data_IF_909336720765
#
_entry.id   IF_909336720765
#
_cell.length_a   1.000
_cell.length_b   1.000
_cell.length_c   1.000
_cell.angle_alpha   90.00
_cell.angle_beta   90.00
_cell.angle_gamma   90.00
#
_symmetry.space_group_name_H-M   'P 1'
#
loop_
_entity.id
_entity.type
_entity.pdbx_description
1 polymer ?
#
# COMPACT_ATOMS: atom_id res chain seq x y z
N UNK A 1 5.46 -84.79 -41.07
CA UNK A 1 5.40 -83.87 -40.08
C UNK A 1 3.34 -83.48 -40.32
N UNK A 2 2.71 -84.58 -39.85
CA UNK A 2 1.15 -84.69 -39.81
C UNK A 2 0.52 -82.86 -39.59
N UNK A 3 -0.05 -82.61 -40.06
CA UNK A 3 -1.01 -81.11 -40.68
C UNK A 3 -1.75 -81.08 -38.74
N UNK A 4 -1.97 -81.77 -38.44
CA UNK A 4 -2.08 -81.30 -36.98
C UNK A 4 -1.31 -81.06 -36.22
N UNK A 5 -0.22 -81.35 -35.94
CA UNK A 5 0.84 -80.61 -35.12
C UNK A 5 1.50 -79.48 -35.66
N UNK A 6 1.03 -78.87 -37.28
CA UNK A 6 1.82 -77.79 -37.35
C UNK A 6 0.16 -76.76 -36.50
N UNK A 7 -1.31 -77.14 -36.65
CA UNK A 7 -2.12 -76.22 -36.49
C UNK A 7 -2.13 -76.22 -34.53
N UNK A 8 -1.68 -77.19 -34.32
CA UNK A 8 -1.63 -77.48 -32.59
C UNK A 8 -0.18 -75.87 -32.54
N UNK A 9 0.85 -76.27 -32.99
CA UNK A 9 1.99 -75.04 -32.72
C UNK A 9 1.61 -73.63 -32.98
N UNK A 10 0.41 -73.38 -34.26
CA UNK A 10 0.21 -72.00 -34.79
C UNK A 10 -0.97 -71.38 -33.60
N UNK A 11 -1.66 -72.08 -32.67
CA UNK A 11 -2.31 -72.37 -31.76
C UNK A 11 -1.47 -71.77 -30.61
N UNK A 12 -0.85 -72.28 -30.15
CA UNK A 12 0.48 -72.24 -28.84
C UNK A 12 1.04 -70.69 -29.10
N UNK A 13 1.88 -70.58 -30.45
CA UNK A 13 2.20 -69.48 -30.38
C UNK A 13 1.14 -68.28 -30.77
N UNK A 14 0.01 -68.01 -31.06
CA UNK A 14 -0.79 -67.40 -30.73
C UNK A 14 -1.27 -66.68 -29.74
N UNK A 15 -1.80 -67.86 -28.54
CA UNK A 15 -1.63 -67.59 -27.33
C UNK A 15 -0.39 -66.99 -26.45
N UNK A 16 0.50 -67.33 -26.78
CA UNK A 16 1.77 -67.18 -26.21
C UNK A 16 1.85 -65.50 -26.79
N UNK A 17 1.42 -65.06 -27.94
CA UNK A 17 1.58 -63.69 -28.48
C UNK A 17 0.66 -62.82 -27.49
N UNK A 18 -0.63 -63.41 -27.32
CA UNK A 18 -1.41 -62.58 -26.54
C UNK A 18 -1.07 -62.74 -25.00
N UNK A 19 -0.53 -63.73 -24.42
CA UNK A 19 0.13 -63.51 -23.37
C UNK A 19 0.86 -62.41 -23.03
N UNK A 20 1.84 -62.25 -24.06
CA UNK A 20 2.92 -61.44 -24.20
C UNK A 20 2.31 -59.85 -24.19
N UNK A 21 1.78 -59.93 -24.88
CA UNK A 21 0.62 -58.25 -25.44
C UNK A 21 0.28 -57.77 -23.89
N UNK A 22 -0.76 -58.79 -23.47
CA UNK A 22 -1.18 -58.49 -21.75
C UNK A 22 -0.45 -58.13 -20.80
N UNK A 23 0.66 -58.86 -20.61
CA UNK A 23 1.75 -58.84 -19.86
C UNK A 23 2.39 -57.68 -19.79
N UNK A 24 3.02 -57.54 -21.27
CA UNK A 24 3.30 -55.76 -21.62
C UNK A 24 2.54 -54.68 -21.45
N UNK A 25 1.66 -54.81 -21.58
CA UNK A 25 -0.56 -53.76 -21.49
C UNK A 25 0.17 -53.51 -20.04
N UNK A 26 0.24 -54.39 -19.03
CA UNK A 26 -0.07 -54.30 -17.68
C UNK A 26 1.20 -53.82 -17.16
N UNK A 27 2.49 -54.21 -17.36
CA UNK A 27 3.34 -53.78 -17.28
C UNK A 27 3.72 -52.24 -17.31
N UNK A 28 3.55 -52.07 -18.44
CA UNK A 28 3.42 -50.49 -19.15
C UNK A 28 2.12 -49.34 -18.32
N UNK A 29 1.69 -50.19 -17.84
CA UNK A 29 -0.10 -49.85 -17.41
C UNK A 29 0.69 -49.48 -15.50
N UNK A 30 1.18 -50.34 -15.28
CA UNK A 30 1.36 -49.82 -13.82
C UNK A 30 2.78 -48.88 -13.82
N UNK A 31 3.32 -48.76 -14.44
CA UNK A 31 4.71 -47.85 -14.95
C UNK A 31 4.04 -46.72 -15.14
N UNK A 32 3.49 -46.58 -15.55
CA UNK A 32 2.60 -45.32 -15.64
C UNK A 32 1.60 -44.80 -14.79
N UNK A 33 0.88 -45.61 -13.97
CA UNK A 33 0.28 -45.37 -12.97
C UNK A 33 1.61 -44.50 -11.71
N UNK A 34 2.75 -45.56 -11.75
CA UNK A 34 3.51 -45.39 -10.46
C UNK A 34 4.40 -43.80 -10.72
N UNK A 35 4.64 -43.92 -11.65
CA UNK A 35 5.44 -42.29 -12.28
C UNK A 35 4.31 -41.08 -12.64
N UNK A 36 2.90 -41.32 -12.66
CA UNK A 36 1.70 -40.06 -13.49
C UNK A 36 1.09 -39.95 -11.70
N UNK A 37 0.79 -41.23 -10.98
CA UNK A 37 -0.01 -40.64 -9.38
C UNK A 37 -0.49 -40.05 -9.07
N UNK A 38 1.22 -39.18 -8.27
CA UNK A 38 1.20 -38.55 -7.12
C UNK A 38 1.99 -37.46 -8.10
N UNK A 39 1.06 -36.40 -8.50
CA UNK A 39 1.29 -34.68 -8.75
C UNK A 39 2.04 -34.41 -7.28
N UNK A 40 3.66 -33.89 -7.62
CA UNK A 40 3.96 -33.16 -6.35
C UNK A 40 3.42 -32.02 -5.48
N UNK A 41 3.19 -31.77 -4.38
CA UNK A 41 2.77 -31.30 -3.97
C UNK A 41 2.51 -29.83 -4.53
N UNK A 42 1.94 -29.01 -4.35
CA UNK A 42 1.44 -27.50 -4.84
C UNK A 42 2.59 -27.08 -3.87
N UNK A 43 3.08 -25.96 -4.27
CA UNK A 43 4.37 -25.19 -3.60
C UNK A 43 3.23 -23.97 -2.79
N UNK A 44 2.93 -23.55 -1.74
CA UNK A 44 1.91 -22.48 -1.10
C UNK A 44 2.15 -21.57 -0.51
N UNK A 45 2.54 -19.99 -0.25
CA UNK A 45 3.01 -19.57 0.77
C UNK A 45 2.24 -19.42 1.59
N UNK A 46 3.11 -20.06 2.87
CA UNK A 46 2.21 -20.03 4.76
C UNK A 46 3.18 -18.67 5.21
N UNK A 47 1.85 -18.34 6.41
CA UNK A 47 2.54 -17.37 7.25
C UNK A 47 1.93 -18.13 8.68
N UNK A 48 2.42 -17.26 9.42
CA UNK A 48 2.30 -17.78 11.11
C UNK A 48 1.08 -16.68 11.77
N UNK A 49 0.08 -17.13 12.44
CA UNK A 49 -0.89 -16.03 13.09
C UNK A 49 0.03 -15.28 14.15
N UNK A 50 0.36 -13.90 13.87
CA UNK A 50 0.60 -13.49 14.90
C UNK A 50 -0.17 -12.36 15.70
N UNK A 51 0.46 -11.56 16.76
CA UNK A 51 -0.37 -10.42 17.21
C UNK A 51 0.01 -9.27 16.58
N UNK A 52 -0.92 -8.19 16.43
CA UNK A 52 -0.93 -7.59 16.08
C UNK A 52 -1.54 -5.87 16.58
N UNK A 53 -1.42 -5.01 16.66
CA UNK A 53 -2.13 -3.63 16.85
C UNK A 53 -3.20 -3.32 15.54
N UNK A 54 -4.84 -3.21 15.99
CA UNK A 54 -5.27 -3.08 15.35
C UNK A 54 -6.42 -1.65 15.94
N UNK A 55 -6.83 -1.01 15.06
CA UNK A 55 -7.22 0.47 15.24
C UNK A 55 -8.41 0.38 14.21
N UNK A 56 -9.48 1.28 14.94
CA UNK A 56 -10.33 1.86 13.98
C UNK A 56 -10.21 3.54 13.38
N UNK A 57 -10.30 3.80 12.44
CA UNK A 57 -9.92 5.21 11.89
C UNK A 57 -10.88 5.81 11.38
N UNK A 58 -11.09 6.65 11.50
CA UNK A 58 -11.98 8.25 11.08
C UNK A 58 -10.89 8.99 10.10
N UNK A 59 -11.14 9.49 8.94
CA UNK A 59 -10.43 10.51 8.61
C UNK A 59 -11.15 11.60 7.88
N UNK A 60 -10.66 12.90 8.15
CA UNK A 60 -11.54 14.60 8.22
C UNK A 60 -10.04 15.08 7.53
N UNK A 61 -10.34 16.47 7.14
CA UNK A 61 -9.71 17.53 6.49
C UNK A 61 -9.62 18.95 7.60
N UNK A 62 -8.89 19.47 7.49
CA UNK A 62 -8.77 20.35 8.50
C UNK A 62 -7.68 21.80 7.99
N UNK A 63 -7.79 22.56 8.26
CA UNK A 63 -7.05 23.68 8.24
C UNK A 63 -5.89 23.75 9.05
N UNK A 64 -4.76 24.18 9.15
CA UNK A 64 -3.62 24.45 10.04
C UNK A 64 -3.82 25.83 10.64
N UNK A 65 -3.97 25.85 11.75
CA UNK A 65 -3.94 27.46 12.22
C UNK A 65 -2.84 27.42 13.37
N UNK A 66 -1.89 28.70 13.47
CA UNK A 66 -0.34 28.68 14.46
C UNK A 66 -1.40 29.07 15.27
N UNK A 67 0.12 27.99 16.51
CA UNK A 67 -0.13 28.16 18.12
C UNK A 67 -0.80 29.83 18.22
N UNK A 68 -0.21 30.34 18.18
CA UNK A 68 -0.38 32.06 18.68
C UNK A 68 -0.24 32.53 17.38
N UNK A 69 -0.75 34.20 17.21
CA UNK A 69 -1.11 35.15 16.29
C UNK A 69 -1.20 36.53 17.07
N UNK A 70 -0.57 37.25 16.65
CA UNK A 70 -0.56 38.98 17.58
C UNK A 70 -0.92 39.61 15.90
N UNK A 71 -1.47 40.60 15.78
CA UNK A 71 -2.26 41.09 15.16
C UNK A 71 -1.26 43.09 15.21
N UNK A 72 -0.54 43.34 14.51
CA UNK A 72 -0.56 44.96 14.29
C UNK A 72 -0.90 45.49 13.26
N UNK A 73 -1.51 46.61 13.35
CA UNK A 73 -1.86 47.78 12.54
C UNK A 73 -1.42 48.76 12.40
N UNK A 74 -0.57 49.11 11.52
CA UNK A 74 0.70 50.08 11.36
C UNK A 74 0.25 51.19 10.22
N UNK A 75 0.51 52.25 10.40
CA UNK A 75 -0.15 53.50 9.33
C UNK A 75 1.53 53.35 8.86
N UNK A 76 1.45 53.70 7.26
CA UNK A 76 2.66 53.37 6.38
C UNK A 76 3.38 54.64 6.70
N UNK A 77 3.12 55.95 6.93
CA UNK A 77 3.83 56.54 7.40
C UNK A 77 4.58 56.61 8.54
N UNK A 78 3.97 55.68 9.60
CA UNK A 78 5.06 55.82 10.48
C UNK A 78 5.92 55.28 10.32
N UNK A 79 6.40 54.18 9.15
CA UNK A 79 7.95 52.85 9.19
C UNK A 79 8.78 54.00 9.26
N UNK A 80 9.79 53.57 9.97
CA UNK A 80 10.94 54.01 9.49
C UNK A 80 12.30 53.26 8.69
N UNK A 81 11.81 51.66 8.97
CA UNK A 81 13.22 50.80 8.63
C UNK A 81 12.13 50.06 8.11
N UNK A 82 12.46 49.31 6.73
CA UNK A 82 11.34 48.60 5.82
C UNK A 82 11.22 46.73 7.06
N UNK A 83 9.57 46.43 6.90
CA UNK A 83 9.71 44.91 7.52
C UNK A 83 9.97 43.96 6.30
N UNK A 84 11.06 43.48 7.06
CA UNK A 84 11.56 42.39 6.93
C UNK A 84 10.72 40.89 6.96
N UNK A 85 9.47 40.54 6.10
CA UNK A 85 8.32 39.33 6.06
C UNK A 85 9.59 37.87 5.87
N UNK A 86 8.74 36.86 6.36
CA UNK A 86 8.82 35.33 6.51
C UNK A 86 10.13 35.64 7.10
N UNK A 87 10.37 36.50 8.46
CA UNK A 87 11.78 36.52 9.19
C UNK A 87 11.58 36.00 10.16
N UNK A 88 12.43 35.01 10.69
CA UNK A 88 11.86 34.22 11.92
C UNK A 88 12.61 35.33 13.09
N UNK A 89 11.86 35.45 14.09
CA UNK A 89 12.13 36.80 15.60
C UNK A 89 11.95 35.57 17.04
N UNK A 90 12.73 36.07 17.72
CA UNK A 90 12.74 35.72 18.72
C UNK A 90 12.07 37.26 19.60
N UNK A 91 11.55 36.34 20.66
CA UNK A 91 11.08 37.08 21.72
C UNK A 91 11.96 38.43 21.97
N UNK A 92 11.61 39.49 21.97
CA UNK A 92 12.15 40.65 22.09
C UNK A 92 12.90 41.58 21.14
N UNK A 93 13.03 40.59 19.77
CA UNK A 93 13.31 40.74 18.80
C UNK A 93 12.63 42.18 18.14
N UNK A 94 13.55 43.12 17.45
CA UNK A 94 12.79 44.37 16.83
C UNK A 94 12.43 43.72 15.26
N UNK A 95 10.96 44.30 15.45
CA UNK A 95 10.08 43.92 13.78
C UNK A 95 10.11 45.15 13.17
N UNK A 96 10.12 45.92 13.55
CA UNK A 96 10.93 47.54 12.46
C UNK A 96 10.57 48.52 13.25
N UNK A 97 11.20 49.42 13.19
CA UNK A 97 10.99 51.37 14.00
C UNK A 97 9.86 51.72 13.59
N UNK A 98 9.47 52.19 14.17
CA UNK A 98 8.44 53.24 13.86
C UNK A 98 8.82 54.63 14.54
N UNK A 99 8.86 55.70 13.96
CA UNK A 99 8.56 57.05 14.18
C UNK A 99 8.41 57.52 16.16
N UNK A 100 7.00 56.66 16.50
CA UNK A 100 7.16 56.90 17.90
C UNK A 100 7.66 56.25 18.43
N UNK A 101 7.77 54.64 18.92
CA UNK A 101 8.31 53.73 19.11
C UNK A 101 8.65 52.45 17.93
N UNK A 102 9.35 51.51 18.86
CA UNK A 102 9.95 50.01 18.23
C UNK A 102 9.27 49.02 18.50
N UNK A 103 8.56 48.58 17.25
CA UNK A 103 8.07 47.39 17.54
C UNK A 103 8.41 46.24 17.57
N UNK A 104 8.39 45.49 18.56
CA UNK A 104 9.06 44.12 18.78
C UNK A 104 8.47 42.84 19.22
N UNK A 105 8.56 41.96 19.03
CA UNK A 105 8.01 40.51 18.91
C UNK A 105 7.91 40.03 20.55
N UNK A 106 6.23 39.67 20.11
CA UNK A 106 5.78 39.29 21.66
C UNK A 106 6.18 38.33 22.26
N UNK A 107 6.68 37.33 20.97
CA UNK A 107 7.10 35.71 20.95
C UNK A 107 7.77 35.35 20.07
N UNK A 108 7.86 34.32 19.69
CA UNK A 108 9.27 33.52 19.28
C UNK A 108 7.95 33.25 17.63
N UNK A 109 8.50 33.84 16.52
CA UNK A 109 7.42 33.39 15.57
C UNK A 109 8.00 34.02 14.18
N UNK A 110 7.36 33.88 13.70
CA UNK A 110 7.39 34.53 12.10
C UNK A 110 6.68 35.80 11.80
N UNK A 111 7.17 37.01 10.88
CA UNK A 111 6.21 38.06 10.84
C UNK A 111 5.67 37.41 8.81
N UNK A 112 4.74 37.75 9.47
CA UNK A 112 3.46 37.58 7.57
C UNK A 112 3.19 39.03 7.77
N UNK A 113 3.02 39.31 7.01
CA UNK A 113 2.13 40.42 5.91
C UNK A 113 0.53 40.01 5.57
N UNK A 114 -0.72 40.79 6.13
CA UNK A 114 -1.90 40.67 5.85
C UNK A 114 -2.70 41.80 5.27
N UNK A 115 -3.23 41.24 4.06
CA UNK A 115 -3.64 42.73 3.82
C UNK A 115 -5.79 42.71 4.35
N UNK A 116 -6.14 41.67 5.40
CA UNK A 116 -7.22 41.99 5.58
C UNK A 116 -7.36 41.08 6.81
N UNK A 117 -8.14 41.69 8.06
CA UNK A 117 -8.00 40.33 8.91
C UNK A 117 -9.53 40.25 9.39
N UNK A 118 -10.52 39.45 9.88
CA UNK A 118 -12.23 39.44 10.31
C UNK A 118 -12.48 40.52 10.86
N UNK A 119 -11.29 40.89 12.19
CA UNK A 119 -11.86 41.61 13.37
C UNK A 119 -10.78 42.79 13.13
N UNK A 120 -9.99 43.63 11.71
CA UNK A 120 -9.26 44.71 11.92
C UNK A 120 -9.61 45.21 9.99
N UNK A 121 -10.31 46.14 9.83
CA UNK A 121 -10.48 46.55 8.71
C UNK A 121 -8.77 47.46 8.17
N UNK A 122 -8.35 47.19 7.05
CA UNK A 122 -7.13 47.57 6.23
C UNK A 122 -7.66 48.59 5.59
N UNK A 123 -6.96 50.05 5.49
CA UNK A 123 -6.98 50.61 4.79
C UNK A 123 -6.08 51.43 4.03
N UNK A 124 -6.12 51.58 2.59
CA UNK A 124 -4.59 51.88 1.80
C UNK A 124 -3.78 52.49 2.81
N UNK A 125 -4.08 53.55 3.58
CA UNK A 125 -2.54 54.11 4.15
C UNK A 125 -1.78 53.49 5.53
N UNK A 126 -2.88 52.01 5.68
CA UNK A 126 -2.39 51.18 7.20
C UNK A 126 -1.53 50.13 6.00
N UNK A 127 -0.80 49.31 7.32
CA UNK A 127 -0.62 47.94 6.77
C UNK A 127 -0.43 47.03 8.04
N UNK A 128 -1.43 46.03 7.96
CA UNK A 128 -1.84 44.89 9.05
C UNK A 128 -0.35 43.76 8.81
N UNK A 129 0.17 43.67 10.07
CA UNK A 129 0.98 42.33 10.41
C UNK A 129 0.92 42.05 11.33
N UNK A 130 1.39 40.08 11.22
CA UNK A 130 0.99 39.40 11.92
C UNK A 130 2.43 39.28 12.46
N UNK A 131 2.32 38.11 13.63
CA UNK A 131 3.70 37.56 14.87
C UNK A 131 2.71 36.50 14.49
N UNK A 132 3.43 35.28 14.32
CA UNK A 132 2.59 34.08 14.39
C UNK A 132 3.99 32.91 14.83
N UNK A 133 3.40 32.43 15.66
CA UNK A 133 3.99 31.06 15.93
C UNK A 133 3.86 30.06 15.44
N UNK A 134 4.52 29.49 15.02
CA UNK A 134 4.00 27.96 13.98
C UNK A 134 5.42 27.21 14.15
N UNK A 135 5.82 27.34 15.33
CA UNK A 135 6.61 25.83 16.32
C UNK A 135 5.46 24.44 16.04
N UNK A 136 4.36 25.17 16.50
CA UNK A 136 3.05 24.34 17.36
C UNK A 136 1.91 24.80 15.82
N UNK A 137 1.13 24.01 15.61
CA UNK A 137 -0.06 23.88 14.83
C UNK A 137 -1.35 23.14 15.54
N UNK A 138 -2.18 24.30 15.45
CA UNK A 138 -3.68 23.64 15.80
C UNK A 138 -3.96 23.37 14.54
N UNK A 139 -4.86 22.18 14.32
CA UNK A 139 -5.58 22.03 13.21
C UNK A 139 -7.57 21.81 13.88
N UNK A 140 -8.40 22.46 13.60
CA UNK A 140 -9.51 22.47 14.08
C UNK A 140 -10.12 21.64 13.09
N UNK A 141 -11.18 20.55 12.80
CA UNK A 141 -11.79 19.70 12.54
C UNK A 141 -13.28 19.12 12.98
N UNK A 142 -14.16 18.78 11.97
CA UNK A 142 -15.29 18.15 12.35
C UNK A 142 -15.68 17.01 12.48
N UNK A 143 -15.66 16.33 13.70
CA UNK A 143 -16.15 14.84 13.34
C UNK A 143 -17.22 14.06 13.36
N UNK A 144 -17.60 13.81 12.54
CA UNK A 144 -19.36 13.34 12.72
C UNK A 144 -19.62 12.66 13.80
N UNK A 145 -20.95 13.09 14.03
CA UNK A 145 -21.14 12.48 15.73
C UNK A 145 -21.06 11.05 16.07
N UNK A 146 -21.78 10.06 14.61
CA UNK A 146 -21.54 8.63 14.76
C UNK A 146 -20.02 8.76 15.71
N UNK A 147 -18.88 9.11 15.84
CA UNK A 147 -17.53 8.48 15.95
C UNK A 147 -17.19 9.64 17.63
N UNK A 148 -18.28 10.22 17.74
CA UNK A 148 -18.10 11.32 19.16
C UNK A 148 -18.00 10.53 20.39
N UNK A 149 -18.16 9.22 20.45
CA UNK A 149 -18.54 8.82 21.96
C UNK A 149 -16.54 8.48 22.10
N UNK A 150 -15.68 7.81 20.76
CA UNK A 150 -14.48 7.33 20.96
C UNK A 150 -13.44 8.60 20.60
N UNK A 151 -13.62 9.52 20.67
CA UNK A 151 -12.98 10.75 20.46
C UNK A 151 -12.82 11.04 21.88
N UNK A 152 -11.59 11.08 22.18
CA UNK A 152 -11.15 11.48 23.40
C UNK A 152 -10.16 12.32 23.22
N UNK A 153 -9.65 13.52 24.12
CA UNK A 153 -8.12 13.77 24.58
C UNK A 153 -6.85 13.27 24.74
N UNK A 154 -6.14 13.30 24.06
CA UNK A 154 -4.59 13.09 23.45
C UNK A 154 -4.78 11.36 22.74
N UNK A 155 -5.77 11.06 22.15
CA UNK A 155 -5.92 10.48 20.96
C UNK A 155 -4.64 10.84 19.97
N UNK A 156 -3.93 9.60 19.33
CA UNK A 156 -3.07 9.72 18.20
C UNK A 156 -4.06 9.90 16.77
N UNK A 157 -3.00 10.95 16.20
CA UNK A 157 -3.53 11.58 14.91
C UNK A 157 -2.41 11.38 14.07
N UNK A 158 -2.40 11.06 12.58
CA UNK A 158 -1.82 10.71 11.81
C UNK A 158 -1.84 11.66 10.95
N UNK A 159 -1.13 12.72 10.34
CA UNK A 159 -1.56 14.10 9.75
C UNK A 159 -0.67 13.98 8.75
N UNK A 160 -1.40 13.92 7.58
CA UNK A 160 -1.07 14.39 6.23
C UNK A 160 -0.71 15.87 5.83
N UNK A 161 -0.30 16.59 4.98
CA UNK A 161 0.09 17.69 4.44
C UNK A 161 -0.01 17.45 2.92
N UNK A 162 -0.98 18.24 1.97
CA UNK A 162 -0.66 18.42 0.81
C UNK A 162 -0.03 18.34 -0.27
N UNK A 163 1.41 19.60 0.73
CA UNK A 163 2.55 19.85 -0.02
C UNK A 163 3.47 18.68 0.16
N UNK A 164 3.64 17.46 0.81
CA UNK A 164 4.42 16.79 1.04
C UNK A 164 3.23 15.33 1.58
N UNK A 165 3.05 14.80 0.44
CA UNK A 165 2.22 13.59 0.81
C UNK A 165 2.78 12.17 1.27
N UNK A 166 4.54 12.00 0.87
CA UNK A 166 4.93 10.92 1.91
C UNK A 166 5.61 11.01 3.22
N UNK A 167 5.42 11.99 3.98
CA UNK A 167 5.74 12.81 5.50
C UNK A 167 4.45 12.63 6.23
N UNK A 168 4.11 11.56 7.08
CA UNK A 168 3.04 11.56 8.17
C UNK A 168 3.50 12.44 8.92
N UNK A 169 2.90 13.49 9.64
CA UNK A 169 3.16 14.08 11.14
C UNK A 169 2.14 13.15 12.00
N UNK A 170 2.92 13.41 12.89
CA UNK A 170 1.94 12.61 14.27
C UNK A 170 1.14 13.61 15.42
N UNK A 171 0.16 13.40 15.12
CA UNK A 171 -0.35 14.78 16.19
C UNK A 171 -1.17 14.16 17.32
N UNK A 172 -1.88 14.78 18.26
CA UNK A 172 -2.72 14.28 19.01
C UNK A 172 -4.23 15.26 19.53
N UNK A 173 -4.77 14.67 19.90
CA UNK A 173 -6.53 16.01 20.09
C UNK A 173 -6.10 16.38 21.24
N UNK A 174 -6.02 17.71 21.50
CA UNK A 174 -6.17 18.68 22.47
C UNK A 174 -7.32 18.48 22.87
N UNK A 175 -8.34 19.20 22.22
CA UNK A 175 -9.62 19.46 22.76
C UNK A 175 -10.45 18.81 21.88
N UNK A 176 -11.78 19.00 22.69
CA UNK A 176 -13.35 18.54 21.89
C UNK A 176 -14.41 19.67 22.15
N UNK A 177 -15.37 20.20 21.41
CA UNK A 177 -16.48 21.29 22.28
C UNK A 177 -16.77 20.72 23.05
N UNK A 178 -17.17 18.94 23.57
CA UNK A 178 -18.02 18.70 24.75
C UNK A 178 -19.52 19.22 24.28
N UNK A 179 -20.33 19.23 23.10
CA UNK A 179 -21.24 19.23 22.56
C UNK A 179 -21.15 19.03 21.09
N UNK A 180 -22.48 18.53 20.83
CA UNK A 180 -22.43 18.04 18.81
C UNK A 180 -23.33 19.35 18.39
N UNK A 181 -22.64 19.96 17.15
CA UNK A 181 -23.24 20.89 16.32
C UNK A 181 -24.39 20.41 15.59
N UNK A 182 -25.32 20.77 15.81
CA UNK A 182 -26.77 20.27 15.29
C UNK A 182 -27.23 20.61 13.88
N UNK A 183 -26.15 21.56 13.03
CA UNK A 183 -26.51 21.81 11.92
C UNK A 183 -25.68 20.97 11.24
N UNK A 184 -24.48 20.88 11.70
CA UNK A 184 -23.36 20.57 11.26
C UNK A 184 -22.88 18.55 11.08
N UNK A 185 -24.55 18.23 12.47
CA UNK A 185 -24.12 16.56 13.20
C UNK A 185 -22.69 16.18 13.33
N UNK A 186 -21.70 17.12 13.95
CA UNK A 186 -20.40 16.77 14.28
C UNK A 186 -19.65 17.56 15.82
N UNK A 187 -18.64 17.36 16.17
CA UNK A 187 -17.92 17.13 17.10
C UNK A 187 -16.70 18.08 16.59
N UNK A 188 -16.79 19.64 16.84
CA UNK A 188 -15.97 20.49 16.72
C UNK A 188 -14.32 19.95 17.65
N UNK A 189 -13.32 19.26 17.31
CA UNK A 189 -11.95 18.81 17.60
C UNK A 189 -11.83 19.40 17.30
N UNK A 190 -10.32 19.72 18.11
CA UNK A 190 -8.82 20.35 17.95
C UNK A 190 -7.41 19.88 18.09
N UNK A 191 -6.84 19.44 17.40
CA UNK A 191 -5.57 18.20 16.85
C UNK A 191 -4.26 19.29 16.88
N UNK A 192 -3.63 19.15 17.89
CA UNK A 192 -2.40 19.69 17.92
C UNK A 192 -1.25 18.61 17.43
N UNK A 193 -0.03 19.48 16.92
CA UNK A 193 1.10 18.70 15.99
C UNK A 193 2.14 19.73 16.28
N UNK A 194 3.39 19.35 16.57
CA UNK A 194 4.82 20.20 16.58
C UNK A 194 4.97 19.58 14.90
N UNK A 195 5.42 21.74 14.58
CA UNK A 195 5.98 21.79 13.14
C UNK A 195 7.70 22.04 13.37
N UNK A 196 8.27 21.61 14.20
CA UNK A 196 9.83 21.10 14.35
C UNK A 196 10.45 22.16 13.09
N UNK A 197 10.41 21.45 11.96
CA UNK A 197 11.10 22.15 10.99
C UNK A 197 10.10 22.98 9.74
N UNK A 198 9.21 23.50 10.35
CA UNK A 198 8.21 24.62 9.67
C UNK A 198 7.95 24.35 8.15
N UNK A 199 7.29 23.21 8.10
CA UNK A 199 6.95 22.30 6.81
C UNK A 199 5.38 22.67 6.13
N UNK A 200 4.86 22.77 7.60
CA UNK A 200 3.60 23.12 7.24
C UNK A 200 3.45 24.58 8.00
N UNK A 201 2.64 25.24 6.54
CA UNK A 201 2.44 26.67 6.93
C UNK A 201 0.71 26.98 7.27
N UNK A 202 0.83 27.96 8.34
CA UNK A 202 -0.44 28.50 8.49
C UNK A 202 -1.56 28.86 7.19
N UNK A 203 -2.48 28.14 7.19
CA UNK A 203 -3.45 27.88 6.39
C UNK A 203 -3.58 26.82 5.31
N UNK A 204 -2.59 25.90 5.69
CA UNK A 204 -2.45 24.73 5.04
C UNK A 204 -3.63 24.18 5.37
N UNK A 205 -4.05 22.94 4.03
CA UNK A 205 -4.90 21.86 4.38
C UNK A 205 -4.41 20.37 4.50
N UNK A 206 -4.95 20.12 5.52
CA UNK A 206 -4.63 18.53 5.98
C UNK A 206 -5.49 17.68 6.44
N UNK A 207 -5.24 16.59 5.54
CA UNK A 207 -5.86 14.87 5.84
C UNK A 207 -5.05 14.61 7.78
N UNK A 208 -6.51 14.32 7.93
CA UNK A 208 -6.34 14.00 9.65
C UNK A 208 -6.76 12.37 9.66
N UNK A 209 -6.30 11.86 10.10
CA UNK A 209 -6.72 10.01 10.38
C UNK A 209 -6.44 9.75 12.20
N UNK A 210 -7.60 9.92 12.48
CA UNK A 210 -7.64 9.56 13.84
C UNK A 210 -7.88 8.24 14.18
N UNK A 211 -7.03 7.64 15.37
CA UNK A 211 -7.12 6.27 15.19
C UNK A 211 -7.74 5.83 16.41
N UNK A 212 -8.78 5.50 16.39
CA UNK A 212 -9.53 4.84 17.84
C UNK A 212 -9.96 3.62 18.26
N UNK A 213 -9.91 2.75 19.33
CA UNK A 213 -10.33 1.52 20.04
C UNK A 213 -9.24 0.71 19.27
N UNK A 214 -8.08 1.07 19.68
CA UNK A 214 -6.82 0.35 20.15
C UNK A 214 -6.47 -0.97 20.61
N UNK A 215 -6.03 -1.96 20.11
CA UNK A 215 -6.36 -3.30 20.64
C UNK A 215 -5.09 -4.26 20.14
N UNK A 216 -4.24 -5.07 20.88
CA UNK A 216 -3.31 -5.91 20.26
C UNK A 216 -4.73 -7.33 20.46
N UNK A 217 -4.56 -7.79 19.06
CA UNK A 217 -5.18 -9.39 18.45
C UNK A 217 -4.43 -10.07 17.23
N UNK A 218 -4.96 -11.34 17.30
CA UNK A 218 -4.50 -11.83 16.30
C UNK A 218 -4.94 -11.52 14.95
N UNK A 219 -3.62 -11.70 14.11
CA UNK A 219 -3.59 -10.93 13.07
C UNK A 219 -3.44 -11.44 11.62
N UNK A 220 -4.03 -11.85 10.95
CA UNK A 220 -3.48 -12.66 9.41
C UNK A 220 -3.74 -11.48 8.07
N UNK A 221 -2.81 -11.67 7.33
CA UNK A 221 -3.19 -10.81 5.81
C UNK A 221 -4.30 -11.33 5.26
N UNK A 222 -4.99 -10.43 4.91
CA UNK A 222 -6.30 -10.29 4.02
C UNK A 222 -6.26 -11.21 3.08
N UNK A 223 -5.33 -11.26 2.38
CA UNK A 223 -4.92 -12.51 1.46
C UNK A 223 -5.35 -13.84 1.24
N UNK A 224 -5.23 -14.30 2.57
CA UNK A 224 -5.35 -15.27 3.58
C UNK A 224 -6.89 -16.34 3.82
N UNK A 225 -7.76 -15.16 3.52
CA UNK A 225 -9.33 -15.43 3.61
C UNK A 225 -10.25 -15.91 2.61
N UNK A 226 -10.99 -16.76 2.88
CA UNK A 226 -12.14 -17.25 1.81
C UNK A 226 -13.02 -17.10 2.30
N UNK A 227 -14.06 -16.76 1.51
CA UNK A 227 -15.34 -16.26 1.78
C UNK A 227 -15.95 -16.73 1.47
N UNK A 228 -17.46 -17.95 1.41
CA UNK A 228 -18.27 -18.70 0.73
C UNK A 228 -19.70 -18.67 1.90
N UNK A 229 -20.70 -17.77 1.56
CA UNK A 229 -21.64 -17.41 1.79
C UNK A 229 -21.66 -16.27 2.62
N UNK A 230 -21.88 -16.49 3.92
CA UNK A 230 -21.78 -16.08 5.12
C UNK A 230 -20.58 -16.10 5.78
N UNK A 231 -20.20 -17.22 5.64
CA UNK A 231 -18.53 -17.33 6.29
C UNK A 231 -17.66 -17.42 6.01
N UNK A 232 -16.70 -17.23 7.04
CA UNK A 232 -15.68 -16.68 6.77
C UNK A 232 -14.79 -18.12 6.66
N UNK A 233 -13.50 -18.59 6.45
CA UNK A 233 -12.88 -19.78 5.97
C UNK A 233 -10.94 -19.07 5.78
N UNK A 234 -10.18 -20.17 6.63
CA UNK A 234 -9.06 -19.80 6.16
C UNK A 234 -8.31 -21.83 6.40
N UNK A 235 -7.32 -21.80 5.56
CA UNK A 235 -6.88 -22.65 5.27
C UNK A 235 -5.47 -22.97 6.43
N UNK A 236 -5.79 -23.64 7.22
CA UNK A 236 -4.83 -24.22 8.64
C UNK A 236 -3.93 -25.29 7.54
N UNK A 237 -2.37 -24.77 8.07
CA UNK A 237 -1.71 -26.01 8.00
C UNK A 237 -1.11 -26.70 9.00
N UNK A 238 -1.59 -28.10 9.25
CA UNK A 238 -0.75 -29.33 9.98
C UNK A 238 0.86 -28.95 9.93
N UNK A 239 1.49 -29.88 10.94
CA UNK A 239 2.51 -30.11 10.82
C UNK A 239 3.15 -30.94 9.72
N UNK A 240 1.93 -31.85 9.42
CA UNK A 240 2.00 -32.85 8.16
C UNK A 240 2.11 -32.40 7.15
N UNK A 241 1.96 -31.15 6.40
CA UNK A 241 1.65 -29.84 5.88
C UNK A 241 0.55 -30.07 5.19
N UNK A 242 -0.88 -30.70 5.79
CA UNK A 242 -2.09 -30.97 5.47
C UNK A 242 -2.88 -29.42 5.47
N UNK A 243 -3.16 -29.49 4.60
CA UNK A 243 -4.53 -28.06 4.60
C UNK A 243 -5.88 -28.76 5.59
N UNK A 244 -6.33 -27.77 6.52
CA UNK A 244 -7.82 -28.02 7.25
C UNK A 244 -8.26 -26.46 6.80
N UNK A 245 -9.44 -26.52 6.48
CA UNK A 245 -10.46 -25.52 5.99
C UNK A 245 -11.03 -25.37 7.41
N UNK A 246 -10.78 -24.21 8.13
CA UNK A 246 -11.20 -23.35 9.54
C UNK A 246 -11.61 -22.56 9.10
N UNK A 247 -13.31 -22.52 9.77
CA UNK A 247 -14.39 -21.43 10.23
C UNK A 247 -13.03 -20.36 11.05
N UNK A 248 -13.66 -19.60 10.89
CA UNK A 248 -12.99 -17.73 11.65
C UNK A 248 -13.99 -17.17 11.90
N UNK A 249 -14.28 -16.18 12.89
CA UNK A 249 -14.66 -15.16 13.13
C UNK A 249 -13.82 -13.44 12.98
N UNK A 250 -13.86 -13.02 11.95
CA UNK A 250 -13.03 -11.52 11.50
C UNK A 250 -13.47 -10.72 12.13
N UNK A 251 -12.60 -9.76 12.80
CA UNK A 251 -12.76 -8.38 12.90
C UNK A 251 -12.79 -7.46 12.17
N UNK A 252 -11.79 -7.09 12.57
CA UNK A 252 -11.00 -5.29 11.79
C UNK A 252 -10.10 -5.51 11.07
N UNK A 253 -10.50 -4.78 10.04
CA UNK A 253 -9.07 -5.20 8.75
C UNK A 253 -8.77 -3.60 8.31
N UNK A 254 -6.84 -3.39 9.16
CA UNK A 254 -6.08 -2.57 8.98
C UNK A 254 -4.79 -2.82 7.87
N UNK A 255 -4.28 -2.16 7.52
CA UNK A 255 -2.75 -2.16 6.86
C UNK A 255 -2.72 -3.80 6.06
N UNK A 256 -3.51 -3.94 5.48
CA UNK A 256 -3.78 -5.40 4.64
C UNK A 256 -3.82 -6.87 5.75
N UNK A 257 -3.93 -6.59 6.78
CA UNK A 257 -4.33 -7.69 7.81
C UNK A 257 -5.68 -7.49 8.19
N UNK A 258 -6.45 -8.87 8.80
CA UNK A 258 -7.59 -8.90 9.37
C UNK A 258 -7.42 -9.44 10.97
N UNK A 259 -8.35 -9.31 11.39
CA UNK A 259 -8.49 -9.29 13.12
C UNK A 259 -9.09 -10.68 12.69
N UNK A 260 -8.34 -11.76 13.78
CA UNK A 260 -9.03 -12.92 13.83
C UNK A 260 -9.46 -12.50 15.30
N UNK A 261 -10.90 -13.07 15.74
CA UNK A 261 -12.04 -12.92 16.73
C UNK A 261 -11.77 -14.15 17.39
N UNK A 262 -12.23 -15.05 16.41
CA UNK A 262 -12.23 -16.61 16.70
C UNK A 262 -11.68 -17.57 15.82
N UNK A 263 -11.50 -18.90 16.46
CA UNK A 263 -10.99 -19.60 15.01
C UNK A 263 -9.72 -20.24 14.91
N UNK A 264 -8.95 -19.24 15.58
CA UNK A 264 -7.31 -19.64 15.15
C UNK A 264 -6.42 -19.38 16.66
N UNK A 265 -5.69 -19.95 16.60
CA UNK A 265 -4.44 -19.58 17.86
C UNK A 265 -2.81 -18.52 17.50
N UNK A 266 -2.69 -17.93 18.08
CA UNK A 266 -1.27 -17.49 18.28
C UNK A 266 -0.19 -18.78 17.61
N UNK A 267 0.58 -18.34 16.64
CA UNK A 267 1.54 -19.58 16.22
C UNK A 267 0.84 -20.43 15.02
N UNK A 268 -0.52 -20.52 14.83
CA UNK A 268 -0.74 -21.45 14.05
C UNK A 268 -0.34 -21.18 12.66
N UNK A 269 -0.03 -22.07 11.81
CA UNK A 269 0.43 -22.05 10.23
C UNK A 269 -0.78 -21.97 9.42
N UNK A 270 -0.63 -20.86 8.93
CA UNK A 270 -2.23 -20.78 7.80
C UNK A 270 -1.93 -20.27 5.89
N UNK A 271 -2.84 -20.88 4.99
CA UNK A 271 -2.07 -20.29 3.51
C UNK A 271 -2.36 -18.90 3.69
N UNK A 272 -1.24 -18.17 3.35
CA UNK A 272 -1.46 -16.60 3.04
C UNK A 272 -1.52 -16.63 1.59
N UNK A 273 -0.78 -17.22 0.80
CA UNK A 273 -1.14 -16.46 -0.93
C UNK A 273 -1.52 -18.40 -1.99
N UNK A 274 -2.20 -18.09 -2.51
CA UNK A 274 -2.29 -18.94 -3.46
C UNK A 274 -3.60 -20.50 -2.91
N UNK A 275 -4.48 -19.20 -2.37
CA UNK A 275 -6.03 -19.88 -1.98
C UNK A 275 -6.77 -20.97 -3.36
N UNK A 276 -6.48 -20.59 -4.32
CA UNK A 276 -7.05 -21.08 -5.74
C UNK A 276 -6.64 -22.28 -5.95
N UNK A 277 -5.09 -22.72 -5.32
CA UNK A 277 -4.64 -24.20 -5.70
C UNK A 277 -5.16 -24.63 -3.98
N UNK A 278 -5.30 -24.60 -3.28
CA UNK A 278 -5.28 -25.23 -2.21
C UNK A 278 -7.01 -25.76 -1.78
N UNK A 279 -6.89 -27.62 -1.36
CA UNK A 279 -8.53 -27.97 -0.92
C UNK A 279 -8.13 -28.40 0.16
N UNK A 280 -9.23 -28.39 0.64
CA UNK A 280 -9.42 -29.26 2.34
C UNK A 280 -8.73 -30.43 1.92
N UNK A 281 -7.65 -30.69 2.91
CA UNK A 281 -7.00 -32.16 2.94
C UNK A 281 -6.13 -32.52 2.37
N UNK A 282 -5.38 -31.37 1.54
CA UNK A 282 -4.12 -31.54 0.56
C UNK A 282 -3.05 -31.45 1.46
N UNK A 283 -2.12 -32.30 0.72
CA UNK A 283 -0.95 -32.37 1.23
C UNK A 283 -0.16 -30.99 0.18
N UNK A 284 0.61 -29.75 1.37
CA UNK A 284 1.16 -28.89 0.02
C UNK A 284 2.64 -28.56 0.62
N UNK A 285 3.41 -27.97 -0.31
CA UNK A 285 4.90 -27.83 -0.56
C UNK A 285 5.03 -26.44 0.70
N UNK A 286 4.89 -25.99 2.09
CA UNK A 286 4.96 -24.71 2.67
C UNK A 286 6.44 -23.80 2.26
N UNK A 287 5.77 -22.67 1.66
CA UNK A 287 6.70 -21.38 1.22
C UNK A 287 6.62 -20.62 1.97
N UNK A 288 7.80 -20.64 2.97
CA UNK A 288 7.54 -18.89 3.75
C UNK A 288 7.35 -17.99 3.13
N UNK A 289 6.96 -16.64 3.56
CA UNK A 289 7.14 -15.00 2.56
C UNK A 289 8.70 -14.95 3.10
N UNK A 290 9.24 -14.29 1.92
CA UNK A 290 10.17 -13.33 1.92
C UNK A 290 11.56 -14.71 1.61
N UNK A 291 11.11 -16.25 1.11
CA UNK A 291 12.34 -16.71 0.77
C UNK A 291 12.31 -16.54 -1.35
N UNK A 292 13.36 -16.08 -1.72
CA UNK A 292 13.45 -15.37 -3.27
C UNK A 292 12.33 -16.68 -4.12
N UNK A 293 11.32 -16.10 -4.63
CA UNK A 293 10.71 -16.47 -5.72
C UNK A 293 11.80 -17.88 -6.56
N UNK A 294 11.39 -18.98 -6.39
CA UNK A 294 11.90 -20.19 -7.30
C UNK A 294 11.80 -19.30 -8.90
N UNK A 295 12.64 -19.01 -9.37
CA UNK A 295 12.36 -19.03 -10.68
C UNK A 295 11.85 -20.24 -11.77
N UNK A 296 10.64 -20.08 -11.57
CA UNK A 296 10.20 -21.09 -12.82
C UNK A 296 10.93 -21.49 -14.01
N UNK A 297 11.18 -22.75 -13.62
CA UNK A 297 12.37 -23.20 -14.89
C UNK A 297 11.24 -23.81 -16.01
N UNK A 298 10.33 -22.72 -16.60
CA UNK A 298 9.05 -22.77 -17.70
C UNK A 298 10.01 -22.46 -19.13
N UNK A 299 11.07 -20.90 -18.52
CA UNK A 299 11.54 -20.60 -19.26
C UNK A 299 12.23 -21.33 -20.35
N UNK A 300 13.07 -22.41 -19.81
CA UNK A 300 14.35 -23.29 -20.74
C UNK A 300 13.61 -24.38 -21.48
N UNK A 301 12.79 -24.89 -21.54
CA UNK A 301 12.18 -25.45 -22.81
C UNK A 301 11.31 -25.04 -24.19
N UNK A 302 11.35 -24.17 -24.04
CA UNK A 302 10.78 -22.90 -25.45
C UNK A 302 12.11 -22.41 -26.39
N UNK A 303 13.66 -22.25 -25.61
CA UNK A 303 14.12 -22.14 -26.88
C UNK A 303 14.18 -23.03 -28.18
N UNK A 304 13.60 -22.99 -29.38
CA UNK A 304 13.58 -23.78 -30.35
C UNK A 304 15.45 -23.64 -30.92
N UNK A 305 15.84 -24.48 -31.11
CA UNK A 305 17.01 -25.04 -30.85
C UNK A 305 17.81 -24.17 -32.44
N UNK A 306 18.22 -23.46 -32.85
CA UNK A 306 18.27 -22.55 -34.44
C UNK A 306 19.06 -23.84 -34.76
N UNK A 307 18.33 -24.09 -35.89
CA UNK A 307 18.35 -24.84 -37.13
C UNK A 307 19.49 -23.90 -37.80
N UNK A 308 20.56 -24.50 -37.96
CA UNK A 308 21.85 -24.14 -39.08
C UNK A 308 21.00 -24.34 -40.50
N UNK A 309 20.64 -22.92 -40.60
CA UNK A 309 19.97 -22.89 -42.26
C UNK A 309 21.48 -22.80 -42.90
N UNK A 310 20.87 -23.83 -43.85
CA UNK A 310 21.22 -24.31 -45.22
C UNK A 310 21.50 -23.21 -45.83
N UNK A 311 22.55 -22.86 -46.20
CA UNK A 311 23.13 -21.82 -47.08
C UNK A 311 22.21 -21.92 -48.30
N UNK A 312 21.27 -20.68 -48.42
CA UNK A 312 20.30 -20.64 -49.38
C UNK A 312 20.22 -20.13 -50.83
N UNK A 313 20.44 -21.04 -51.73
CA UNK A 313 20.50 -20.82 -52.74
C UNK A 313 20.26 -19.27 -54.07
N UNK A 314 20.49 -18.33 -53.24
CA UNK A 314 19.42 -16.91 -53.31
C UNK A 314 21.16 -15.87 -53.73
N UNK A 315 22.32 -16.48 -52.88
CA UNK A 315 23.45 -15.19 -52.98
C UNK A 315 24.19 -14.88 -54.15
N UNK A 316 23.75 -15.83 -55.55
CA UNK A 316 23.90 -15.11 -56.53
C UNK A 316 22.93 -13.92 -57.10
N UNK A 317 22.44 -13.63 -56.71
CA UNK A 317 21.87 -12.12 -57.09
C UNK A 317 21.89 -11.07 -56.21
N UNK A 318 22.70 -11.00 -55.39
CA UNK A 318 23.68 -9.72 -55.19
C UNK A 318 24.90 -9.74 -55.71
N UNK A 319 25.31 -10.20 -56.43
CA UNK A 319 26.41 -10.10 -57.99
C UNK A 319 26.22 -9.02 -58.78
N UNK A 320 25.06 -8.97 -59.27
CA UNK A 320 24.04 -8.34 -60.80
C UNK A 320 23.91 -6.74 -59.70
N UNK A 321 24.97 -6.11 -59.77
CA UNK A 321 24.89 -4.64 -59.98
C UNK A 321 24.27 -3.59 -61.17
N UNK A 322 22.87 -4.06 -60.74
CA UNK A 322 21.80 -3.00 -61.96
C UNK A 322 20.78 -2.50 -61.00
N UNK A 323 21.12 -1.45 -60.65
CA UNK A 323 20.10 0.04 -60.64
C UNK A 323 21.28 0.70 -59.49
N UNK A 324 22.43 1.53 -60.55
CA UNK A 324 22.27 2.90 -59.55
C UNK A 324 22.04 3.90 -61.03
N UNK A 325 21.26 4.69 -60.67
CA UNK A 325 21.39 6.31 -60.75
C UNK A 325 20.18 6.85 -60.83
N UNK A 326 20.18 7.63 -60.47
CA UNK A 326 19.09 8.98 -60.14
C UNK A 326 18.31 9.63 -59.10
N UNK A 327 18.17 10.20 -58.01
CA UNK A 327 18.53 11.64 -58.84
C UNK A 327 18.60 12.75 -57.16
N UNK A 328 19.86 13.27 -57.24
CA UNK A 328 20.03 14.54 -55.96
C UNK A 328 18.53 15.37 -56.52
N UNK A 329 17.81 16.26 -56.53
CA UNK A 329 18.03 17.22 -56.04
C UNK A 329 17.04 18.34 -55.36
N UNK A 330 17.47 18.68 -53.78
CA UNK A 330 17.44 20.39 -53.64
C UNK A 330 15.67 20.29 -52.84
N UNK A 331 15.70 20.73 -52.33
CA UNK A 331 15.28 22.28 -51.75
C UNK A 331 15.72 22.60 -50.38
N UNK A 332 16.43 23.59 -50.21
CA UNK A 332 16.14 24.84 -49.00
C UNK A 332 14.85 25.71 -48.96
N UNK A 333 14.64 26.31 -47.64
CA UNK A 333 14.04 27.15 -47.90
C UNK A 333 12.43 27.13 -47.03
N UNK A 334 11.96 27.20 -45.87
CA UNK A 334 11.51 28.34 -45.25
C UNK A 334 11.59 27.66 -43.89
#
# INVERSE_FOLDING_TARGET
MKRSTKIGTAILVFFLIITIVIVGRTMIGNHFKKKFSKRPPPGIIVTEVVVKNFSQKVSTYGTAIPFRTKSYKIEKYEIVDPIEFNKKLKKGDLITKLKTRNLIAAFDGIVTKRDFSNDIKVSESSLLIQLEDTSTIYVDVDIPELYSSFIKKNLNVDVKFSGNNDKIYSGIIDSTSGRIDIEKRSLATRIKLKNDNFDILPGSLLEITIKYNEKNSLGIPDTSLMMEGDKTYVYKVSEKNITNKTEVVIGIRDSGFIEIVSGLSQGNNIVAEGLKKVRPRLEIKPIKKGTKKLKSNWKKKAEPKKNETKKSKFDWLKKLNIFDKSEKKDTKNK
#
